data_IF_563800832750
#
_entry.id   IF_563800832750
#
_cell.length_a   1.000
_cell.length_b   1.000
_cell.length_c   1.000
_cell.angle_alpha   90.00
_cell.angle_beta   90.00
_cell.angle_gamma   90.00
#
_symmetry.space_group_name_H-M   'P 1'
#
loop_
_entity.id
_entity.type
_entity.pdbx_description
1 polymer ?
#
# COMPACT_ATOMS: atom_id res chain seq x y z
N UNK A 1 -17.07 1.86 -6.33
CA UNK A 1 -16.72 1.62 -5.12
C UNK A 1 -16.30 2.99 -4.17
N UNK A 2 -16.90 2.85 -3.25
CA UNK A 2 -17.04 4.55 -1.95
C UNK A 2 -15.65 4.54 -2.48
N UNK A 3 -15.37 6.06 -2.13
CA UNK A 3 -13.85 6.84 -1.74
C UNK A 3 -13.86 6.59 -0.89
N UNK A 4 -12.58 6.46 -0.01
CA UNK A 4 -11.75 6.25 1.60
C UNK A 4 -12.30 7.34 2.09
N UNK A 5 -12.75 8.29 2.32
CA UNK A 5 -13.18 9.37 3.10
C UNK A 5 -14.94 9.21 3.57
N UNK A 6 -15.55 8.59 2.49
CA UNK A 6 -16.48 8.28 2.79
C UNK A 6 -17.17 7.28 3.99
N UNK A 7 -18.65 7.32 5.01
CA UNK A 7 -18.75 6.95 6.08
C UNK A 7 -18.08 5.23 6.15
N UNK A 8 -17.22 5.30 7.23
CA UNK A 8 -16.89 3.58 7.42
C UNK A 8 -17.47 2.81 8.25
N UNK A 9 -17.99 1.64 8.29
CA UNK A 9 -18.06 0.75 9.36
C UNK A 9 -17.37 -0.23 10.43
N UNK A 10 -16.01 -0.38 9.25
CA UNK A 10 -14.72 -0.68 10.49
C UNK A 10 -13.71 -0.78 9.27
N UNK A 11 -12.24 -0.82 10.10
CA UNK A 11 -10.56 -0.98 9.69
C UNK A 11 -10.57 -2.16 10.08
N UNK A 12 -10.11 -2.88 8.78
CA UNK A 12 -9.75 -4.05 9.06
C UNK A 12 -7.95 -4.28 9.05
N UNK A 13 -7.52 -4.48 10.10
CA UNK A 13 -6.20 -4.91 10.15
C UNK A 13 -5.52 -6.77 9.98
N UNK A 14 -4.37 -6.44 9.12
CA UNK A 14 -3.90 -7.97 8.70
C UNK A 14 -2.96 -7.85 10.15
N UNK A 15 -2.84 -9.77 10.49
CA UNK A 15 -1.85 -9.70 11.58
C UNK A 15 -0.64 -11.07 10.80
N UNK A 16 0.77 -10.91 11.10
CA UNK A 16 1.34 -11.98 10.97
C UNK A 16 2.32 -12.20 11.86
N UNK A 17 2.98 -13.50 11.94
CA UNK A 17 3.87 -14.02 12.63
C UNK A 17 5.04 -13.59 12.71
N UNK A 18 5.99 -13.82 13.42
CA UNK A 18 7.38 -13.11 13.69
C UNK A 18 7.67 -11.65 12.71
N UNK A 19 7.34 -10.63 12.78
CA UNK A 19 6.97 -9.19 12.93
C UNK A 19 7.19 -8.32 14.16
N UNK A 20 7.77 -8.89 15.15
CA UNK A 20 7.77 -7.96 16.57
C UNK A 20 7.75 -6.61 16.16
N UNK A 21 8.49 -6.15 15.10
CA UNK A 21 8.84 -4.62 15.23
C UNK A 21 7.38 -4.23 14.39
N UNK A 22 6.34 -4.72 13.87
CA UNK A 22 5.49 -3.97 13.56
C UNK A 22 4.63 -3.57 14.88
N UNK A 23 4.52 -4.44 15.52
CA UNK A 23 3.03 -4.50 16.28
C UNK A 23 2.75 -3.05 17.14
N UNK A 24 3.79 -2.44 17.71
CA UNK A 24 4.31 -1.25 17.96
C UNK A 24 3.00 -0.16 16.99
N UNK A 25 3.46 -0.22 15.77
CA UNK A 25 2.77 0.79 15.06
C UNK A 25 1.14 0.27 15.25
N UNK A 26 1.05 -0.98 15.44
CA UNK A 26 -0.32 -1.63 14.73
C UNK A 26 -0.94 -1.31 16.07
N UNK A 27 -0.50 -1.22 17.04
CA UNK A 27 -1.59 -0.66 18.71
C UNK A 27 -1.24 0.37 18.59
N UNK A 28 -0.37 1.31 17.89
CA UNK A 28 -0.86 2.98 17.96
C UNK A 28 -2.12 3.11 17.02
N UNK A 29 -1.75 2.41 16.01
CA UNK A 29 -3.39 2.91 14.63
C UNK A 29 -4.23 2.43 15.66
N UNK A 30 -4.59 1.41 16.00
CA UNK A 30 -5.64 0.58 17.12
C UNK A 30 -6.03 1.68 17.89
N UNK A 31 -5.20 2.03 18.88
CA UNK A 31 -5.46 3.45 19.46
C UNK A 31 -5.84 4.73 18.63
N UNK A 32 -5.41 5.58 17.80
CA UNK A 32 -5.60 6.45 17.09
C UNK A 32 -7.04 6.07 16.50
N UNK A 33 -7.85 4.82 16.31
CA UNK A 33 -9.11 4.84 15.60
C UNK A 33 -10.06 4.44 16.77
N UNK A 34 -9.76 4.29 17.88
CA UNK A 34 -10.59 4.05 19.37
C UNK A 34 -11.55 4.94 19.29
N UNK A 35 -12.49 4.46 19.51
CA UNK A 35 -14.02 5.86 19.50
C UNK A 35 -14.31 6.12 18.06
N UNK A 36 -13.94 5.84 17.05
CA UNK A 36 -14.25 6.57 15.81
C UNK A 36 -15.04 5.58 14.39
N UNK A 37 -14.28 4.61 14.94
CA UNK A 37 -14.34 3.52 13.59
C UNK A 37 -14.72 2.09 14.32
N UNK A 38 -14.98 0.99 14.22
CA UNK A 38 -15.24 -0.55 14.96
C UNK A 38 -13.89 -0.94 14.23
N UNK A 39 -13.06 -1.78 14.63
CA UNK A 39 -11.62 -2.44 14.72
C UNK A 39 -11.74 -3.89 14.50
N UNK A 40 -11.54 -4.84 13.40
CA UNK A 40 -11.51 -5.84 13.30
C UNK A 40 -9.86 -6.10 12.81
N UNK A 41 -9.77 -7.22 13.31
CA UNK A 41 -8.26 -7.59 13.03
C UNK A 41 -8.01 -9.07 12.41
N UNK A 42 -7.31 -9.93 11.36
CA UNK A 42 -7.59 -10.86 10.48
C UNK A 42 -6.04 -11.60 10.92
N UNK A 43 -6.42 -12.69 10.90
CA UNK A 43 -4.90 -13.58 11.26
C UNK A 43 -5.41 -14.82 10.68
N UNK A 44 -3.78 -15.55 10.18
CA UNK A 44 -3.87 -17.10 9.73
C UNK A 44 -4.97 -18.75 10.30
N UNK A 45 -5.10 -18.03 11.52
CA UNK A 45 -5.02 -18.83 12.36
C UNK A 45 -5.44 -18.78 13.98
N UNK A 46 -6.26 -19.25 14.73
CA UNK A 46 -6.61 -19.37 16.22
C UNK A 46 -5.65 -19.41 16.82
N UNK A 47 -4.46 -19.92 16.71
CA UNK A 47 -3.00 -19.65 17.38
C UNK A 47 -2.77 -18.11 17.54
N UNK A 48 -2.72 -17.65 15.55
CA UNK A 48 -2.15 -16.37 15.88
C UNK A 48 -3.30 -15.10 15.73
N UNK A 49 -4.35 -15.21 16.47
CA UNK A 49 -5.25 -14.82 17.06
C UNK A 49 -5.29 -14.37 18.32
N UNK A 50 -4.72 -15.42 19.00
CA UNK A 50 -4.35 -15.39 20.60
C UNK A 50 -2.93 -14.95 20.92
N UNK A 51 -1.77 -14.97 19.92
CA UNK A 51 -0.71 -13.82 20.02
C UNK A 51 -0.76 -13.41 19.62
N UNK A 52 -2.07 -12.08 18.53
CA UNK A 52 -2.40 -10.72 18.68
C UNK A 52 -2.96 -10.59 19.71
N UNK A 53 -3.78 -10.79 20.05
CA UNK A 53 -4.86 -10.44 21.17
C UNK A 53 -3.76 -10.66 22.45
N UNK A 54 -2.51 -11.12 22.71
CA UNK A 54 -2.11 -11.29 23.72
C UNK A 54 -0.97 -10.14 24.22
N UNK A 55 0.01 -9.92 22.79
CA UNK A 55 0.66 -8.80 22.12
C UNK A 55 0.06 -7.45 22.49
N UNK A 56 -1.30 -7.65 21.42
CA UNK A 56 -1.89 -5.90 22.29
C UNK A 56 -2.41 -5.52 23.37
N UNK A 57 -2.77 -6.51 24.34
CA UNK A 57 -2.58 -6.48 25.71
C UNK A 57 -1.81 -5.88 26.21
N UNK A 58 -0.69 -6.60 25.84
CA UNK A 58 1.07 -6.18 26.87
C UNK A 58 1.58 -4.82 25.85
N UNK A 59 0.91 -4.45 25.29
CA UNK A 59 1.32 -3.21 24.30
C UNK A 59 0.29 -1.71 24.76
N UNK A 60 -0.96 -2.18 25.47
CA UNK A 60 -1.51 -1.47 26.40
C UNK A 60 -3.32 -1.16 25.01
N UNK A 61 -3.47 -1.93 24.31
CA UNK A 61 -4.73 -1.58 23.51
C UNK A 61 -5.80 -2.82 24.57
N UNK A 62 -6.74 -2.12 24.44
CA UNK A 62 -8.13 -2.14 25.00
C UNK A 62 -8.94 -3.58 23.58
N UNK A 63 -8.57 -4.75 23.85
CA UNK A 63 -8.92 -5.93 22.73
C UNK A 63 -10.26 -5.98 23.02
N UNK A 64 -11.03 -5.50 23.75
CA UNK A 64 -12.46 -5.92 23.74
C UNK A 64 -13.63 -4.81 23.14
N UNK A 65 -12.63 -4.05 22.38
CA UNK A 65 -13.17 -2.96 21.30
C UNK A 65 -12.91 -3.50 19.42
N UNK A 66 -12.16 -4.82 19.88
CA UNK A 66 -11.71 -5.17 18.46
C UNK A 66 -12.60 -6.52 18.12
N UNK A 67 -12.86 -6.92 16.77
CA UNK A 67 -13.56 -8.29 16.40
C UNK A 67 -12.59 -9.23 15.76
N UNK A 68 -12.21 -10.44 16.05
CA UNK A 68 -10.66 -11.08 15.57
C UNK A 68 -11.28 -12.03 14.49
N UNK A 69 -11.19 -12.11 13.36
CA UNK A 69 -11.32 -13.36 12.47
C UNK A 69 -10.02 -14.34 12.36
N UNK A 70 -10.58 -15.41 11.82
CA UNK A 70 -9.90 -16.04 11.59
C UNK A 70 -9.91 -16.30 9.72
N UNK A 71 -8.96 -15.73 8.79
CA UNK A 71 -8.94 -15.66 7.46
C UNK A 71 -7.35 -16.43 6.99
N UNK A 72 -7.72 -17.59 6.78
CA UNK A 72 -6.85 -18.20 6.66
C UNK A 72 -5.79 -17.93 5.08
N UNK A 73 -4.80 -17.34 5.13
CA UNK A 73 -4.07 -16.61 3.97
C UNK A 73 -3.66 -15.02 4.72
N UNK A 74 -4.13 -15.06 5.47
CA UNK A 74 -3.64 -13.70 5.93
C UNK A 74 -2.42 -13.25 6.64
N UNK A 75 -1.56 -12.36 5.85
CA UNK A 75 0.29 -12.50 6.16
C UNK A 75 0.22 -11.05 6.19
N UNK A 76 -0.33 -9.75 7.20
CA UNK A 76 -0.38 -8.36 7.34
C UNK A 76 -0.71 -7.30 6.32
N UNK A 77 -0.62 -7.33 4.71
CA UNK A 77 -0.67 -6.48 4.07
C UNK A 77 -2.35 -6.25 3.97
N UNK A 78 -3.33 -5.97 4.35
CA UNK A 78 -4.95 -6.62 4.36
C UNK A 78 -4.85 -5.85 3.06
N UNK A 79 -4.30 -4.26 3.33
CA UNK A 79 -4.96 -3.49 1.98
C UNK A 79 -5.14 -4.19 0.37
N UNK A 80 -3.98 -5.07 0.47
CA UNK A 80 -3.71 -5.64 -1.09
C UNK A 80 -3.80 -6.58 -1.43
N UNK A 81 -3.83 -7.63 -0.63
CA UNK A 81 -4.75 -8.91 -0.44
C UNK A 81 -6.22 -9.19 0.05
N UNK A 82 -6.38 -7.91 0.56
CA UNK A 82 -8.18 -8.13 1.43
C UNK A 82 -9.26 -7.73 0.81
N UNK A 83 -10.20 -7.56 1.16
CA UNK A 83 -11.33 -7.43 -0.18
C UNK A 83 -11.53 -5.86 -0.11
N UNK A 84 -11.79 -5.32 -1.69
CA UNK A 84 -12.11 -4.34 -2.20
C UNK A 84 -13.79 -4.08 -2.18
N UNK A 85 -13.74 -3.66 -0.89
CA UNK A 85 -15.66 -3.11 -0.71
C UNK A 85 -16.56 -2.66 -1.50
N UNK A 86 -17.35 -2.70 -1.97
CA UNK A 86 -18.39 -1.67 -2.38
C UNK A 86 -19.77 -1.69 -1.65
N UNK A 87 -20.33 -0.09 -2.39
CA UNK A 87 -22.03 -0.32 -1.57
C UNK A 87 -22.63 -0.19 -2.92
N UNK A 88 -23.87 -0.59 -3.20
CA UNK A 88 -24.61 -0.20 -3.87
C UNK A 88 -25.98 0.77 -3.13
N UNK A 89 -26.89 1.46 -4.01
CA UNK A 89 -27.93 2.39 -3.80
C UNK A 89 -28.69 1.60 -2.62
N UNK A 90 -29.09 0.16 -2.71
CA UNK A 90 -29.70 0.02 -1.73
C UNK A 90 -29.22 -0.56 -0.18
N UNK A 91 -28.31 0.01 0.22
CA UNK A 91 -27.06 -0.50 0.86
C UNK A 91 -26.30 -1.56 1.23
N UNK A 92 -26.94 -2.38 0.63
CA UNK A 92 -26.07 -3.67 0.03
C UNK A 92 -24.20 -3.72 -0.24
N UNK A 93 -24.13 -4.83 0.77
CA UNK A 93 -22.59 -4.79 1.13
C UNK A 93 -22.09 -5.90 -0.64
N UNK A 94 -20.79 -5.18 -1.40
CA UNK A 94 -20.37 -6.70 -1.76
C UNK A 94 -18.57 -6.09 -1.75
N UNK A 95 -17.94 -7.48 -2.19
CA UNK A 95 -16.41 -7.61 -1.61
C UNK A 95 -16.00 -7.82 -3.38
N UNK A 96 -15.20 -7.26 -4.20
CA UNK A 96 -14.33 -7.52 -5.46
C UNK A 96 -13.70 -8.74 -4.83
N UNK A 97 -13.85 -9.91 -5.61
CA UNK A 97 -12.53 -11.35 -5.26
C UNK A 97 -11.36 -11.22 -6.46
N UNK A 98 -10.14 -10.06 -6.56
CA UNK A 98 -9.04 -9.90 -7.55
C UNK A 98 -8.64 -11.33 -7.39
N UNK A 99 -7.69 -11.32 -8.82
CA UNK A 99 -6.62 -12.15 -8.57
C UNK A 99 -5.29 -12.04 -8.07
N UNK A 100 -4.73 -12.70 -7.13
CA UNK A 100 -3.57 -12.23 -6.28
C UNK A 100 -2.31 -13.60 -7.23
N UNK A 101 -1.41 -12.79 -7.39
CA UNK A 101 -0.04 -13.18 -7.96
C UNK A 101 0.91 -12.75 -6.85
N UNK A 102 1.20 -12.33 -5.61
CA UNK A 102 2.37 -11.64 -4.48
C UNK A 102 2.88 -10.58 -5.46
N UNK A 103 2.59 -9.35 -5.39
CA UNK A 103 2.64 -8.30 -6.24
C UNK A 103 3.98 -8.76 -7.61
N UNK A 104 3.50 -9.77 -8.87
CA UNK A 104 4.05 -10.01 -9.76
C UNK A 104 5.93 -10.54 -9.48
N UNK A 105 5.76 -11.56 -8.38
CA UNK A 105 7.20 -11.79 -7.34
C UNK A 105 7.79 -12.90 -8.14
N UNK A 106 6.95 -13.73 -8.59
CA UNK A 106 7.15 -14.80 -9.58
C UNK A 106 8.04 -14.23 -11.06
N UNK A 107 7.47 -13.50 -11.16
CA UNK A 107 7.91 -12.43 -12.73
C UNK A 107 8.93 -12.45 -12.33
N UNK A 108 9.25 -11.73 -10.92
CA UNK A 108 10.75 -11.11 -10.80
C UNK A 108 11.67 -12.32 -10.23
N UNK A 109 11.31 -13.39 -9.85
CA UNK A 109 12.03 -14.90 -9.68
C UNK A 109 12.56 -14.94 -10.80
N UNK A 110 11.50 -15.40 -12.16
CA UNK A 110 12.12 -15.65 -12.85
C UNK A 110 13.59 -14.96 -13.67
N UNK A 111 13.07 -13.32 -13.50
CA UNK A 111 14.35 -12.80 -13.91
C UNK A 111 15.96 -12.76 -13.42
N UNK A 112 15.40 -13.40 -11.63
CA UNK A 112 17.19 -13.05 -10.95
C UNK A 112 17.25 -15.00 -11.19
N UNK A 113 16.19 -15.77 -11.53
CA UNK A 113 17.11 -16.96 -11.25
C UNK A 113 16.84 -17.48 -12.59
N UNK A 114 16.82 -17.30 -13.68
CA UNK A 114 16.34 -18.03 -15.22
C UNK A 114 16.73 -19.35 -15.35
N UNK A 115 17.49 -19.95 -14.89
CA UNK A 115 17.94 -21.32 -14.95
C UNK A 115 16.72 -22.58 -14.07
N UNK A 116 15.96 -21.58 -12.96
CA UNK A 116 14.98 -22.20 -12.71
C UNK A 116 13.60 -22.37 -13.14
N UNK A 117 13.33 -21.94 -14.41
CA UNK A 117 12.09 -21.75 -14.88
C UNK A 117 11.08 -22.79 -14.75
N UNK A 118 11.20 -23.99 -14.76
CA UNK A 118 10.48 -25.13 -14.17
C UNK A 118 10.17 -25.12 -13.29
N UNK A 119 10.57 -25.11 -12.29
CA UNK A 119 10.55 -25.16 -11.05
C UNK A 119 9.62 -23.73 -10.39
N UNK A 120 9.75 -22.36 -11.04
CA UNK A 120 9.06 -21.04 -10.99
C UNK A 120 7.55 -21.41 -11.51
N UNK A 121 7.63 -22.27 -12.42
CA UNK A 121 6.03 -22.53 -13.52
C UNK A 121 5.24 -23.54 -12.19
N UNK A 122 5.79 -24.27 -11.38
CA UNK A 122 4.86 -25.04 -10.54
C UNK A 122 4.95 -24.27 -9.13
N UNK A 123 5.76 -23.36 -8.89
CA UNK A 123 5.54 -22.63 -7.37
C UNK A 123 4.14 -21.12 -8.18
N UNK A 124 3.89 -20.57 -9.41
CA UNK A 124 3.33 -20.02 -9.97
C UNK A 124 1.53 -20.48 -10.13
N UNK A 125 1.67 -21.82 -9.99
CA UNK A 125 0.44 -22.49 -10.47
C UNK A 125 -0.19 -22.98 -8.51
N UNK A 126 1.01 -23.01 -7.74
CA UNK A 126 0.34 -23.25 -6.05
C UNK A 126 0.32 -21.73 -5.49
N UNK A 127 1.25 -20.93 -5.91
CA UNK A 127 0.86 -19.24 -5.28
C UNK A 127 -0.73 -18.42 -6.13
N UNK A 128 -1.44 -18.71 -7.18
CA UNK A 128 -2.68 -18.40 -7.81
C UNK A 128 -3.28 -19.63 -7.58
N UNK A 129 -3.14 -20.92 -6.53
CA UNK A 129 -4.38 -21.17 -5.73
C UNK A 129 -4.34 -21.29 -4.86
N UNK A 130 -3.32 -20.63 -3.70
CA UNK A 130 -2.83 -20.66 -2.44
C UNK A 130 -4.28 -19.69 -1.48
N UNK A 131 -3.53 -19.96 -0.41
CA UNK A 131 -4.68 -19.20 1.33
C UNK A 131 -4.61 -18.22 0.56
N UNK A 132 -3.69 -16.91 0.41
CA UNK A 132 -3.91 -15.57 0.18
C UNK A 132 -4.76 -15.20 -1.07
N UNK A 133 -4.97 -15.74 -1.98
CA UNK A 133 -5.74 -15.58 -3.18
C UNK A 133 -7.03 -15.53 -2.76
N UNK A 134 -7.47 -15.49 -1.71
CA UNK A 134 -9.01 -15.98 -1.10
C UNK A 134 -8.92 -15.22 0.03
N UNK A 135 -8.54 -14.24 0.70
CA UNK A 135 -8.79 -13.50 1.84
C UNK A 135 -10.02 -12.65 1.53
N UNK A 136 -9.75 -11.97 0.43
CA UNK A 136 -10.58 -10.90 -0.06
C UNK A 136 -12.14 -11.96 0.38
N UNK A 137 -12.22 -13.06 -0.30
CA UNK A 137 -13.47 -14.16 -0.48
C UNK A 137 -13.87 -14.26 0.82
N UNK A 138 -12.79 -14.94 1.72
CA UNK A 138 -13.09 -14.96 3.18
C UNK A 138 -13.79 -13.67 3.77
N UNK A 139 -12.93 -12.24 3.59
CA UNK A 139 -13.78 -11.42 4.41
C UNK A 139 -15.55 -11.37 3.66
N UNK A 140 -15.31 -11.20 2.61
CA UNK A 140 -16.34 -10.92 2.16
C UNK A 140 -17.50 -12.50 3.24
N UNK A 141 -17.24 -13.50 2.72
CA UNK A 141 -18.02 -14.16 3.93
C UNK A 141 -17.95 -13.61 5.33
N UNK A 142 -17.10 -13.22 6.04
CA UNK A 142 -17.03 -12.52 7.00
C UNK A 142 -17.87 -11.43 7.35
N UNK A 143 -18.19 -10.71 6.42
CA UNK A 143 -19.34 -9.68 6.20
C UNK A 143 -20.14 -9.81 5.81
N UNK A 144 -20.65 -11.19 5.04
CA UNK A 144 -21.83 -11.26 3.87
C UNK A 144 -21.99 -10.16 3.51
N UNK A 145 -20.89 -9.57 2.55
CA UNK A 145 -20.66 -9.21 1.33
C UNK A 145 -21.11 -10.33 -0.05
N UNK A 146 -21.57 -9.52 -1.17
CA UNK A 146 -21.77 -10.61 -2.11
C UNK A 146 -20.41 -10.45 -2.82
N UNK A 147 -20.08 -11.31 -3.36
CA UNK A 147 -18.51 -11.98 -3.67
C UNK A 147 -18.78 -11.30 -5.21
N UNK A 148 -18.06 -10.17 -6.14
CA UNK A 148 -18.07 -10.52 -7.44
C UNK A 148 -16.29 -10.85 -7.89
N UNK A 149 -16.51 -11.72 -8.74
CA UNK A 149 -15.22 -12.30 -8.94
C UNK A 149 -14.57 -11.29 -10.13
N UNK A 150 -13.17 -11.41 -10.54
CA UNK A 150 -12.44 -10.56 -11.47
C UNK A 150 -11.23 -11.67 -11.45
N UNK A 151 -10.69 -12.11 -13.03
CA UNK A 151 -9.26 -12.45 -13.09
C UNK A 151 -8.25 -11.38 -13.35
N UNK A 152 -8.74 -10.32 -13.05
CA UNK A 152 -7.57 -9.21 -13.17
C UNK A 152 -6.79 -9.04 -11.88
N UNK A 153 -5.06 -8.90 -12.15
CA UNK A 153 -4.34 -9.60 -10.59
C UNK A 153 -4.54 -7.96 -10.51
N UNK A 154 -4.36 -7.42 -9.17
CA UNK A 154 -4.78 -6.04 -9.03
C UNK A 154 -4.60 -5.94 -7.42
N UNK A 155 -3.70 -5.52 -6.88
CA UNK A 155 -3.77 -5.12 -5.12
C UNK A 155 -4.79 -3.91 -4.71
N UNK A 156 -5.31 -4.12 -3.68
CA UNK A 156 -6.17 -2.87 -3.19
C UNK A 156 -5.52 -1.32 -3.07
N UNK A 157 -3.82 -1.07 -3.32
CA UNK A 157 -2.63 -0.07 -2.23
C UNK A 157 -2.66 0.55 -3.59
N UNK A 158 -2.46 -0.46 -4.87
CA UNK A 158 -2.85 -0.14 -6.48
C UNK A 158 -3.92 1.25 -6.86
N UNK A 159 -4.66 0.89 -6.03
CA UNK A 159 -6.50 1.44 -6.45
C UNK A 159 -7.17 2.72 -5.75
N UNK A 160 -6.64 3.86 -6.20
CA UNK A 160 -6.87 4.81 -5.61
C UNK A 160 -8.40 5.54 -6.29
N UNK A 161 -9.81 5.37 -6.12
CA UNK A 161 -10.85 5.73 -6.32
C UNK A 161 -11.28 7.12 -5.65
N UNK A 162 -12.27 7.80 -6.39
CA UNK A 162 -12.68 9.40 -6.19
C UNK A 162 -14.17 9.13 -5.79
N UNK A 163 -14.65 7.96 -5.67
CA UNK A 163 -15.91 7.32 -5.15
C UNK A 163 -17.30 7.95 -6.56
N UNK A 164 -16.61 9.12 -7.32
CA UNK A 164 -17.32 9.81 -8.18
C UNK A 164 -17.33 8.92 -9.67
N UNK A 165 -16.66 7.69 -9.98
CA UNK A 165 -16.17 7.13 -11.34
C UNK A 165 -15.14 7.13 -11.96
N UNK A 166 -14.32 8.08 -11.20
CA UNK A 166 -12.95 8.04 -11.38
C UNK A 166 -12.03 7.37 -10.97
N UNK A 167 -11.20 6.79 -11.12
CA UNK A 167 -9.76 6.06 -10.74
C UNK A 167 -8.56 6.45 -11.28
N UNK A 168 -7.24 6.68 -10.20
CA UNK A 168 -6.04 7.08 -10.59
C UNK A 168 -5.53 5.15 -9.98
N UNK A 169 -4.38 4.89 -11.58
CA UNK A 169 -3.82 3.89 -12.04
C UNK A 169 -1.87 4.44 -12.03
N UNK A 170 -1.27 3.12 -11.89
CA UNK A 170 0.02 3.07 -12.03
C UNK A 170 0.41 2.15 -13.02
N UNK A 171 0.66 3.03 -14.16
CA UNK A 171 1.10 2.13 -15.51
C UNK A 171 1.68 1.23 -15.35
N UNK A 172 3.02 1.17 -14.43
CA UNK A 172 3.81 0.56 -14.12
C UNK A 172 3.74 -0.86 -13.73
N UNK A 173 2.92 -1.14 -11.98
CA UNK A 173 2.11 -1.79 -11.44
C UNK A 173 1.72 -2.82 -12.66
N UNK A 174 0.08 -1.95 -12.85
CA UNK A 174 -1.22 -2.44 -13.63
C UNK A 174 -1.00 -3.60 -14.73
N UNK A 175 0.16 -2.69 -15.80
CA UNK A 175 0.24 -3.52 -16.67
C UNK A 175 1.29 -4.79 -16.71
N UNK A 176 2.46 -5.08 -15.74
CA UNK A 176 3.25 -5.55 -15.11
C UNK A 176 2.69 -6.67 -14.70
N UNK A 177 1.58 -6.65 -13.79
CA UNK A 177 0.33 -7.59 -13.33
C UNK A 177 0.01 -8.14 -14.38
N UNK A 178 -0.74 -7.46 -15.46
CA UNK A 178 -1.37 -7.97 -16.14
C UNK A 178 -0.70 -7.71 -18.19
N UNK A 179 0.12 -8.52 -18.13
CA UNK A 179 0.92 -7.94 -19.38
C UNK A 179 0.16 -8.62 -20.96
N UNK A 180 -0.79 -9.78 -20.55
CA UNK A 180 -1.93 -9.96 -21.41
C UNK A 180 -3.00 -9.55 -21.66
N UNK A 181 -3.27 -8.49 -20.60
CA UNK A 181 -4.43 -7.68 -20.90
C UNK A 181 -4.16 -6.38 -21.52
N UNK A 182 -5.21 -5.97 -22.60
CA UNK A 182 -5.25 -4.29 -22.81
C UNK A 182 -5.65 -3.43 -22.20
N UNK A 183 -5.23 -2.48 -22.37
CA UNK A 183 -5.69 -1.03 -21.39
C UNK A 183 -7.72 -1.25 -21.55
N UNK A 184 -7.83 -1.03 -22.65
CA UNK A 184 -9.28 -1.04 -22.88
C UNK A 184 -9.55 -2.52 -21.98
N UNK A 185 -9.41 -3.46 -22.23
CA UNK A 185 -10.12 -4.34 -21.72
C UNK A 185 -10.24 -4.57 -19.90
N UNK A 186 -8.72 -3.65 -18.97
CA UNK A 186 -8.71 -3.54 -17.67
C UNK A 186 -9.52 -2.62 -17.42
N UNK A 187 -9.95 -1.33 -18.53
CA UNK A 187 -10.79 -0.11 -17.82
C UNK A 187 -12.49 -0.72 -18.02
N UNK A 188 -12.65 -2.05 -19.41
CA UNK A 188 -13.94 -2.36 -18.87
C UNK A 188 -14.11 -3.38 -18.01
N UNK A 189 -13.34 -3.65 -17.14
CA UNK A 189 -13.65 -4.46 -16.15
C UNK A 189 -13.08 -3.85 -15.22
N UNK A 190 -12.41 -2.96 -14.81
CA UNK A 190 -12.69 -1.75 -13.72
C UNK A 190 -14.23 -1.31 -13.67
N UNK A 191 -15.21 -1.13 -15.13
CA UNK A 191 -15.91 -0.52 -15.29
C UNK A 191 -16.99 -1.72 -14.43
N UNK A 192 -17.02 -3.23 -15.14
CA UNK A 192 -17.73 -3.86 -14.67
C UNK A 192 -17.66 -4.09 -13.01
N UNK A 193 -16.58 -4.18 -12.03
CA UNK A 193 -16.26 -4.49 -11.33
C UNK A 193 -16.26 -3.48 -10.12
N UNK A 194 -15.95 -1.91 -10.43
CA UNK A 194 -15.68 -1.32 -9.58
C UNK A 194 -16.67 -0.13 -9.76
N UNK A 195 -16.86 -0.36 -10.92
CA UNK A 195 -18.30 0.85 -11.38
C UNK A 195 -17.42 2.27 -11.51
N UNK A 196 -16.41 2.17 -12.55
CA UNK A 196 -15.36 2.98 -12.65
C UNK A 196 -15.76 3.59 -14.15
N UNK A 197 -16.15 4.59 -14.53
CA UNK A 197 -16.19 5.24 -15.98
C UNK A 197 -15.33 5.82 -16.27
N UNK A 198 -13.82 6.59 -15.83
CA UNK A 198 -12.88 7.24 -16.27
C UNK A 198 -11.48 6.44 -15.60
N UNK A 199 -10.96 6.17 -16.10
CA UNK A 199 -8.97 6.08 -15.85
C UNK A 199 -8.13 7.15 -16.08
N UNK A 200 -7.16 7.52 -14.92
CA UNK A 200 -5.96 8.44 -15.23
C UNK A 200 -4.93 7.27 -14.97
N UNK A 201 -4.17 7.52 -15.96
CA UNK A 201 -2.52 6.17 -16.20
C UNK A 201 -1.78 7.01 -15.85
N UNK A 202 -1.11 7.55 -14.84
CA UNK A 202 0.33 7.70 -14.29
C UNK A 202 1.19 6.62 -14.71
N UNK A 203 2.21 7.19 -14.86
CA UNK A 203 3.83 6.46 -15.36
C UNK A 203 3.92 5.70 -14.19
N UNK A 204 5.11 6.02 -13.36
CA UNK A 204 5.62 5.24 -12.76
C UNK A 204 5.55 6.16 -10.85
N UNK A 205 5.97 5.01 -9.62
CA UNK A 205 5.28 5.29 -8.43
C UNK A 205 6.55 6.15 -7.77
N UNK A 206 6.95 6.14 -6.86
CA UNK A 206 8.20 6.56 -6.12
C UNK A 206 9.50 5.56 -6.56
N UNK A 207 10.58 6.00 -6.82
CA UNK A 207 11.96 5.42 -6.74
C UNK A 207 12.27 4.67 -5.87
N UNK A 208 11.66 4.88 -4.76
CA UNK A 208 12.18 3.51 -3.30
C UNK A 208 11.17 2.66 -3.08
N UNK A 209 9.47 2.54 -3.88
CA UNK A 209 8.98 1.43 -4.39
C UNK A 209 8.77 0.85 -5.22
N UNK A 210 10.07 0.48 -5.78
CA UNK A 210 10.51 -0.26 -6.83
C UNK A 210 9.80 -1.55 -6.44
N UNK A 211 9.78 -2.05 -7.88
CA UNK A 211 8.94 -3.71 -7.86
C UNK A 211 10.18 -5.00 -7.15
N UNK A 212 9.69 -5.48 -5.75
CA UNK A 212 10.72 -6.41 -5.33
C UNK A 212 11.88 -5.83 -4.63
N UNK A 213 12.81 -6.71 -4.83
CA UNK A 213 14.00 -5.72 -4.21
C UNK A 213 15.08 -5.23 -5.41
N UNK A 214 15.28 -4.09 -5.43
CA UNK A 214 16.10 -3.58 -6.75
C UNK A 214 17.44 -2.54 -6.20
N UNK A 215 18.63 -2.96 -6.98
CA UNK A 215 19.50 -2.07 -6.78
C UNK A 215 20.34 -1.02 -7.76
N UNK A 216 19.97 0.29 -7.19
CA UNK A 216 20.11 1.80 -7.94
C UNK A 216 21.43 2.13 -7.64
N UNK A 217 22.34 1.99 -8.88
CA UNK A 217 23.77 2.59 -8.60
C UNK A 217 24.81 2.03 -8.20
N UNK A 218 24.51 0.29 -8.18
CA UNK A 218 25.45 -0.24 -7.57
C UNK A 218 25.85 -0.44 -6.14
N UNK A 219 24.64 0.51 -5.19
CA UNK A 219 24.86 0.86 -3.75
C UNK A 219 23.40 0.93 -2.99
N UNK A 220 22.46 1.66 -3.35
CA UNK A 220 21.31 1.33 -2.74
C UNK A 220 20.25 0.43 -3.31
N UNK A 221 19.82 0.07 -2.33
CA UNK A 221 18.59 -0.70 -2.51
C UNK A 221 17.48 -0.72 -1.63
N UNK A 222 16.65 -1.16 -2.48
CA UNK A 222 15.01 -0.31 -2.40
C UNK A 222 13.84 -1.63 -2.41
N UNK A 223 13.06 -1.91 -1.83
CA UNK A 223 11.98 -3.06 -1.53
C UNK A 223 10.87 -2.53 -1.99
N UNK A 224 9.78 -2.50 -2.95
CA UNK A 224 8.50 -2.52 -2.51
C UNK A 224 7.48 -3.21 -4.05
N UNK A 225 6.11 -2.53 -4.23
CA UNK A 225 5.16 -3.33 -5.12
C UNK A 225 5.49 -2.59 -6.43
N UNK A 226 6.12 -1.55 -6.99
CA UNK A 226 6.45 -1.33 -7.95
C UNK A 226 5.99 -0.18 -8.44
N UNK A 227 5.54 1.24 -7.57
CA UNK A 227 4.77 1.91 -7.94
C UNK A 227 3.39 2.44 -7.27
N UNK A 228 3.07 1.73 -6.35
CA UNK A 228 1.58 1.89 -5.43
C UNK A 228 0.92 2.73 -5.72
N UNK A 229 0.07 3.43 -5.95
CA UNK A 229 -0.85 4.47 -6.16
C UNK A 229 -1.25 4.97 -4.47
N UNK A 230 -1.08 4.60 -3.45
CA UNK A 230 -1.11 4.77 -2.04
C UNK A 230 0.19 5.74 -1.68
N UNK A 231 1.15 5.34 -2.76
CA UNK A 231 2.31 5.99 -1.86
C UNK A 231 2.68 7.15 -2.21
N UNK A 232 2.38 7.57 -3.52
CA UNK A 232 2.26 8.54 -4.13
C UNK A 232 1.47 9.28 -4.91
N UNK A 233 0.11 8.68 -4.86
CA UNK A 233 -1.19 9.41 -5.00
C UNK A 233 -2.21 9.11 -4.85
N UNK A 234 -2.92 10.57 -4.26
CA UNK A 234 -4.53 10.33 -3.50
C UNK A 234 -5.25 11.09 -3.82
N UNK A 235 -6.55 10.98 -3.82
CA UNK A 235 -7.64 11.90 -3.44
C UNK A 235 -7.43 12.17 -2.41
N UNK A 236 -8.32 13.40 -2.12
CA UNK A 236 -8.92 13.99 -0.69
C UNK A 236 -10.14 14.69 -0.90
N UNK A 237 -10.77 14.62 -2.45
CA UNK A 237 -12.03 14.94 -2.17
C UNK A 237 -11.91 14.28 -3.79
N UNK A 238 -13.66 14.54 -4.36
CA UNK A 238 -13.90 13.64 -5.68
C UNK A 238 -13.21 14.67 -6.70
N UNK A 239 -12.36 15.94 -6.50
CA UNK A 239 -12.00 16.66 -7.43
C UNK A 239 -10.78 17.24 -7.07
N UNK A 240 -9.92 16.93 -5.79
CA UNK A 240 -8.94 17.51 -4.97
C UNK A 240 -7.99 16.30 -4.86
N UNK A 241 -6.75 16.35 -5.53
CA UNK A 241 -5.60 15.47 -5.77
C UNK A 241 -4.36 15.56 -4.79
N UNK A 242 -3.97 14.75 -3.98
CA UNK A 242 -2.64 14.82 -3.27
C UNK A 242 -1.45 14.14 -4.40
N UNK A 243 -0.26 15.13 -4.71
CA UNK A 243 0.32 14.16 -5.26
C UNK A 243 1.92 14.77 -4.61
N UNK A 244 2.82 13.23 -4.39
CA UNK A 244 4.50 13.22 -3.61
C UNK A 244 4.93 14.38 -4.55
N UNK A 245 5.98 14.65 -3.84
CA UNK A 245 6.68 16.29 -4.41
C UNK A 245 7.90 16.06 -3.63
N UNK A 246 8.86 16.43 -4.49
CA UNK A 246 10.28 17.18 -4.50
C UNK A 246 10.27 18.08 -4.83
N UNK A 247 10.36 19.34 -3.92
CA UNK A 247 10.63 20.82 -4.53
C UNK A 247 11.78 20.71 -5.41
N UNK A 248 12.31 22.07 -5.97
CA UNK A 248 13.03 21.94 -7.53
C UNK A 248 14.55 21.93 -6.50
N UNK A 249 14.47 23.03 -5.53
CA UNK A 249 15.61 22.88 -4.66
C UNK A 249 16.69 21.88 -3.88
N UNK A 250 15.64 20.69 -3.69
CA UNK A 250 15.76 19.62 -3.17
C UNK A 250 16.37 18.19 -4.27
N UNK A 251 15.61 18.59 -5.19
CA UNK A 251 15.97 17.72 -6.66
C UNK A 251 17.27 16.60 -6.51
N UNK A 252 18.24 17.60 -6.52
CA UNK A 252 19.63 17.05 -6.84
C UNK A 252 20.34 16.96 -5.22
N UNK A 253 19.52 17.13 -4.21
CA UNK A 253 20.42 17.10 -2.95
C UNK A 253 20.47 15.31 -3.02
N UNK A 254 19.82 14.24 -3.68
CA UNK A 254 20.21 12.70 -3.27
C UNK A 254 19.42 12.35 -4.49
N UNK A 255 20.09 10.82 -5.14
CA UNK A 255 19.71 10.46 -5.63
C UNK A 255 18.43 9.84 -6.33
N UNK A 256 17.45 9.39 -4.74
CA UNK A 256 15.66 8.94 -4.91
C UNK A 256 15.11 11.01 -5.36
N UNK A 257 15.38 12.00 -4.65
CA UNK A 257 15.05 13.08 -4.21
C UNK A 257 14.77 13.74 -6.37
N UNK A 258 15.66 12.99 -7.00
CA UNK A 258 15.77 13.68 -8.52
C UNK A 258 14.73 12.69 -9.56
N UNK A 259 15.38 11.11 -9.32
CA UNK A 259 14.33 10.20 -9.88
C UNK A 259 12.74 10.49 -9.24
N UNK A 260 12.31 10.80 -8.46
CA UNK A 260 11.32 11.54 -7.74
C UNK A 260 10.88 12.50 -8.29
N UNK A 261 11.43 13.61 -8.57
CA UNK A 261 11.43 14.93 -8.85
C UNK A 261 11.05 14.56 -10.70
N UNK A 262 11.89 13.79 -11.33
CA UNK A 262 11.29 13.28 -12.36
C UNK A 262 10.07 13.11 -12.55
N UNK A 263 9.84 11.38 -12.21
CA UNK A 263 8.89 10.70 -12.05
C UNK A 263 7.26 11.78 -11.85
N UNK A 264 7.21 12.41 -10.73
CA UNK A 264 6.53 12.64 -10.52
C UNK A 264 6.09 14.87 -11.14
N UNK A 265 6.90 14.74 -11.77
CA UNK A 265 6.81 16.03 -12.76
C UNK A 265 6.04 15.35 -14.21
N UNK A 266 6.29 14.04 -14.10
CA UNK A 266 5.75 13.67 -15.63
C UNK A 266 3.65 12.98 -15.29
N UNK A 267 3.80 12.66 -13.81
CA UNK A 267 2.43 12.23 -13.65
C UNK A 267 2.07 13.70 -13.03
N UNK A 268 2.10 14.71 -12.52
CA UNK A 268 2.06 16.13 -12.65
C UNK A 268 1.49 16.45 -14.27
N UNK A 269 1.93 16.49 -15.15
CA UNK A 269 1.30 17.09 -16.25
C UNK A 269 0.54 16.18 -16.94
N UNK A 270 0.40 14.68 -16.65
CA UNK A 270 -0.74 13.55 -16.64
C UNK A 270 -2.12 14.51 -15.97
N UNK A 271 -1.74 14.65 -14.57
CA UNK A 271 -3.24 15.37 -13.89
C UNK A 271 -3.57 16.32 -13.82
N UNK A 272 -2.87 17.15 -14.18
CA UNK A 272 -2.76 18.32 -15.18
C UNK A 272 -3.81 18.39 -16.48
N UNK A 273 -3.44 17.59 -17.33
CA UNK A 273 -4.85 17.84 -18.49
C UNK A 273 -5.69 16.95 -17.98
N UNK A 274 -5.79 15.82 -17.01
CA UNK A 274 -6.86 15.01 -16.35
C UNK A 274 -8.08 15.79 -16.30
N UNK A 275 -9.58 15.45 -16.19
CA UNK A 275 -10.54 16.02 -15.68
C UNK A 275 -11.14 15.10 -15.10
N UNK A 276 -12.17 15.31 -14.09
CA UNK A 276 -13.07 15.17 -12.85
C UNK A 276 -14.27 14.41 -14.00
N UNK A 277 -15.41 13.77 -13.11
CA UNK A 277 -16.23 13.24 -13.74
C UNK A 277 -17.53 13.83 -14.06
N UNK A 278 -17.38 15.77 -13.87
CA UNK A 278 -17.68 16.75 -14.22
C UNK A 278 -17.00 17.34 -15.89
N UNK A 279 -15.82 16.86 -15.96
CA UNK A 279 -15.13 17.54 -17.08
C UNK A 279 -14.83 18.92 -16.87
N UNK A 280 -14.12 19.07 -15.43
CA UNK A 280 -13.13 20.19 -14.79
C UNK A 280 -12.03 19.71 -14.78
N UNK A 281 -11.37 20.71 -14.45
CA UNK A 281 -9.68 20.13 -13.94
C UNK A 281 -9.67 19.93 -12.26
N UNK A 282 -9.10 19.11 -12.35
CA UNK A 282 -8.76 18.69 -10.72
C UNK A 282 -7.95 19.82 -9.64
N UNK A 283 -8.01 19.90 -8.56
CA UNK A 283 -7.11 20.88 -7.86
C UNK A 283 -5.93 19.74 -7.52
N UNK A 284 -4.76 20.27 -7.87
CA UNK A 284 -3.27 19.35 -7.45
C UNK A 284 -2.98 20.00 -6.29
N UNK A 285 -2.82 19.44 -5.34
CA UNK A 285 -1.99 19.48 -3.79
C UNK A 285 -0.74 18.93 -4.09
N UNK A 286 0.43 19.60 -3.77
CA UNK A 286 2.32 18.73 -4.12
C UNK A 286 2.31 18.89 -2.23
N UNK A 287 2.55 17.34 -2.12
CA UNK A 287 2.89 16.79 -0.71
C UNK A 287 4.25 16.83 -0.67
N UNK A 288 5.03 17.43 0.20
CA UNK A 288 6.32 17.36 0.61
C UNK A 288 6.66 15.52 0.62
N UNK A 289 7.53 15.42 0.27
CA UNK A 289 8.17 13.90 0.70
C UNK A 289 9.28 14.17 2.03
N UNK A 290 9.20 13.51 2.74
CA UNK A 290 10.02 12.94 3.86
C UNK A 290 11.47 13.19 3.25
N UNK A 291 12.67 13.70 4.46
CA UNK A 291 13.93 13.22 4.07
C UNK A 291 13.85 11.73 3.64
N UNK A 292 15.29 11.70 2.45
CA UNK A 292 15.60 10.39 2.33
C UNK A 292 15.99 9.70 3.38
N UNK A 293 15.70 8.33 4.14
CA UNK A 293 15.93 7.19 5.10
C UNK A 293 16.59 6.01 4.66
N UNK A 294 17.99 6.05 5.10
CA UNK A 294 18.97 4.66 5.09
C UNK A 294 19.14 4.07 6.16
N UNK A 295 19.17 3.14 5.81
CA UNK A 295 20.25 2.51 6.84
C UNK A 295 21.26 1.38 6.03
N UNK A 296 22.51 1.30 6.32
CA UNK A 296 23.53 0.05 5.92
C UNK A 296 22.90 -1.63 6.02
N UNK A 297 22.81 -2.29 4.57
CA UNK A 297 22.91 -3.44 5.17
C UNK A 297 24.00 -4.06 4.41
N UNK A 298 24.30 -5.77 4.83
CA UNK A 298 25.29 -6.49 4.45
C UNK A 298 24.81 -7.75 3.50
N UNK A 299 25.54 -7.75 2.57
CA UNK A 299 25.02 -8.96 1.46
C UNK A 299 25.54 -9.97 2.12
N UNK A 300 25.01 -11.45 2.72
CA UNK A 300 25.40 -12.51 2.81
C UNK A 300 24.79 -13.89 2.46
N UNK A 301 25.24 -14.86 2.37
CA UNK A 301 24.50 -15.70 1.79
C UNK A 301 22.77 -16.28 2.51
N UNK A 302 22.60 -16.53 3.41
CA UNK A 302 21.53 -16.02 4.79
C UNK A 302 20.86 -14.53 4.41
N UNK A 303 19.55 -14.70 4.52
CA UNK A 303 19.10 -13.55 5.09
C UNK A 303 18.63 -13.57 5.93
N UNK A 304 18.39 -12.07 6.89
CA UNK A 304 18.50 -12.09 8.15
C UNK A 304 17.89 -10.29 8.77
N UNK A 305 16.60 -10.32 8.97
CA UNK A 305 16.58 -9.54 9.98
C UNK A 305 17.12 -8.92 11.48
N UNK A 306 18.31 -9.44 11.71
CA UNK A 306 18.95 -9.36 12.42
C UNK A 306 19.54 -7.73 12.47
N UNK A 307 20.78 -7.35 14.04
CA UNK A 307 20.70 -6.17 14.11
C UNK A 307 21.45 -4.92 12.62
N UNK A 308 21.96 -5.68 12.03
CA UNK A 308 22.38 -5.56 10.70
C UNK A 308 21.57 -6.50 9.81
N UNK A 309 20.36 -5.90 8.68
CA UNK A 309 19.93 -6.64 8.01
C UNK A 309 20.32 -6.99 6.67
N UNK A 310 20.34 -8.50 6.83
CA UNK A 310 21.41 -9.34 5.80
C UNK A 310 20.48 -9.86 4.60
N UNK A 311 21.11 -9.72 3.13
CA UNK A 311 20.23 -9.95 1.67
C UNK A 311 21.25 -10.55 1.14
N UNK A 312 20.78 -12.13 0.22
CA UNK A 312 21.66 -12.64 -0.19
C UNK A 312 21.53 -12.40 -1.97
N UNK A 313 23.01 -12.54 -2.68
CA UNK A 313 23.01 -11.48 -3.94
C UNK A 313 22.31 -12.30 -4.68
N UNK A 314 21.08 -13.80 -4.40
CA UNK A 314 19.84 -14.15 -5.21
C UNK A 314 19.44 -13.06 -5.23
N UNK A 315 18.93 -11.99 -4.37
CA UNK A 315 17.69 -11.36 -4.77
C UNK A 315 17.91 -9.90 -5.71
N UNK A 316 18.73 -9.80 -6.30
CA UNK A 316 19.64 -8.75 -7.25
C UNK A 316 19.28 -9.80 -8.59
N UNK A 317 19.46 -9.17 -9.75
CA UNK A 317 19.32 -9.55 -11.51
C UNK A 317 20.76 -10.63 -11.39
N UNK A 318 20.98 -11.74 -12.05
CA UNK A 318 22.42 -12.04 -12.78
C UNK A 318 23.49 -11.42 -12.56
N UNK A 319 23.53 -9.78 -13.47
CA UNK A 319 24.21 -8.71 -13.77
C UNK A 319 24.56 -8.07 -12.94
N UNK A 320 23.84 -7.88 -11.99
CA UNK A 320 23.92 -6.74 -10.44
C UNK A 320 24.26 -7.64 -9.37
N UNK A 321 24.32 -8.63 -9.36
CA UNK A 321 24.54 -9.39 -7.89
C UNK A 321 25.81 -8.34 -7.20
N UNK A 322 25.45 -8.45 -6.08
CA UNK A 322 27.04 -7.64 -5.12
C UNK A 322 27.78 -8.80 -4.76
N UNK A 323 28.93 -9.05 -4.16
CA UNK A 323 29.36 -10.07 -4.12
C UNK A 323 29.14 -9.79 -2.32
N UNK A 324 29.00 -11.35 -2.11
CA UNK A 324 29.15 -11.53 -0.23
C UNK A 324 30.10 -10.35 0.50
N UNK A 325 29.90 -10.35 1.36
CA UNK A 325 30.40 -9.48 2.55
C UNK A 325 30.44 -7.94 2.01
N UNK A 326 29.74 -7.27 0.80
CA UNK A 326 29.87 -5.99 0.31
C UNK A 326 28.76 -5.30 1.17
N UNK A 327 28.66 -4.01 1.39
CA UNK A 327 27.96 -3.00 2.77
C UNK A 327 27.27 -2.42 1.42
N UNK A 328 25.84 -2.34 1.60
CA UNK A 328 24.90 -1.57 0.82
C UNK A 328 23.81 -0.61 1.42
N UNK A 329 23.27 0.84 0.45
CA UNK A 329 22.37 1.34 1.62
C UNK A 329 21.53 1.47 1.29
N UNK A 330 20.05 0.68 2.14
CA UNK A 330 18.67 0.35 2.13
C UNK A 330 18.02 1.54 1.95
N UNK A 331 17.26 2.11 1.08
CA UNK A 331 16.60 3.45 1.14
C UNK A 331 14.71 2.82 1.43
N UNK A 332 14.41 3.40 2.05
CA UNK A 332 12.40 3.11 2.77
C UNK A 332 11.83 3.85 1.96
N UNK A 333 10.99 3.02 1.66
CA UNK A 333 9.32 3.43 1.02
C UNK A 333 8.91 4.34 1.52
N UNK A 334 9.44 5.33 2.15
CA UNK A 334 8.49 6.72 3.32
C UNK A 334 7.76 7.26 2.46
N UNK A 335 6.72 7.49 2.58
CA UNK A 335 5.63 8.79 1.85
C UNK A 335 4.62 8.96 3.03
N UNK A 336 4.38 10.35 3.08
CA UNK A 336 3.45 10.91 3.77
C UNK A 336 1.98 10.57 3.44
N UNK A 337 2.05 10.36 1.66
CA UNK A 337 0.79 10.09 1.78
C UNK A 337 0.10 8.28 1.88
N UNK A 338 0.58 7.26 2.33
CA UNK A 338 0.80 6.08 2.76
C UNK A 338 0.02 6.30 3.92
N UNK A 339 -0.72 6.89 3.90
CA UNK A 339 -2.04 7.68 5.26
C UNK A 339 -3.18 7.03 5.25
N UNK A 340 -3.99 6.38 6.43
CA UNK A 340 -5.16 6.03 5.90
C UNK A 340 -6.10 7.49 6.91
N UNK A 341 -7.29 7.37 5.99
CA UNK A 341 -8.59 8.83 6.68
C UNK A 341 -9.79 7.36 6.98
N UNK A 342 -10.15 7.90 7.59
CA UNK A 342 -11.68 6.95 8.87
C UNK A 342 -12.14 8.06 9.08
N UNK A 343 -13.27 7.89 10.22
CA UNK A 343 -14.34 8.81 10.73
C UNK A 343 -13.98 9.52 11.87
N UNK A 344 -13.62 10.67 11.44
CA UNK A 344 -13.07 11.29 12.77
C UNK A 344 -11.72 11.66 12.47
N UNK A 345 -11.27 10.57 11.74
CA UNK A 345 -9.32 10.86 12.10
C UNK A 345 -8.39 10.89 10.90
N UNK A 346 -7.60 10.59 10.94
CA UNK A 346 -6.20 10.61 9.94
C UNK A 346 -5.33 10.67 10.68
N UNK A 347 -5.11 8.63 10.15
CA UNK A 347 -3.64 7.96 10.37
C UNK A 347 -2.14 8.72 9.45
N UNK A 348 -0.95 9.29 9.87
CA UNK A 348 -0.28 9.94 8.99
C UNK A 348 1.06 9.01 10.05
N UNK A 349 2.16 8.86 8.90
CA UNK A 349 3.31 8.48 9.69
C UNK A 349 4.43 9.51 9.66
N UNK A 350 4.97 9.63 10.62
CA UNK A 350 5.75 10.82 11.22
C UNK A 350 7.56 10.14 11.06
N UNK A 351 7.86 10.83 10.37
CA UNK A 351 9.65 11.03 9.78
C UNK A 351 10.85 12.09 10.62
N UNK A 352 9.95 12.64 11.95
CA UNK A 352 10.63 13.39 12.38
C UNK A 352 12.02 12.73 13.29
N UNK A 353 11.84 11.38 13.63
CA UNK A 353 12.89 10.96 14.15
C UNK A 353 13.69 9.92 13.45
N UNK A 354 13.47 9.90 11.95
CA UNK A 354 14.58 9.24 10.69
C UNK A 354 15.29 10.93 10.41
N UNK A 355 15.25 12.04 11.06
CA UNK A 355 15.53 13.00 10.60
C UNK A 355 15.11 13.96 9.42
N UNK A 356 14.33 13.54 8.89
CA UNK A 356 12.99 14.82 8.41
C UNK A 356 13.07 15.92 9.13
N UNK A 357 13.12 17.40 8.46
CA UNK A 357 13.21 17.83 9.65
C UNK A 357 11.63 18.91 9.99
N UNK A 358 10.90 18.67 10.79
CA UNK A 358 10.14 19.07 11.70
C UNK A 358 8.95 20.07 11.16
N UNK A 359 9.63 21.00 10.35
CA UNK A 359 9.15 21.93 9.47
C UNK A 359 8.50 21.74 8.01
N UNK A 360 8.93 20.70 7.55
CA UNK A 360 8.52 19.87 6.46
C UNK A 360 7.02 18.84 6.89
N UNK A 361 6.93 18.18 7.86
CA UNK A 361 5.80 17.72 8.63
C UNK A 361 4.31 18.44 9.05
N UNK A 362 5.24 20.09 9.73
CA UNK A 362 4.63 21.12 9.86
C UNK A 362 3.47 21.21 8.25
N UNK A 363 4.04 21.69 7.30
CA UNK A 363 3.80 22.18 6.11
C UNK A 363 2.42 20.57 5.62
N UNK A 364 2.71 19.59 5.99
CA UNK A 364 2.42 18.26 5.21
C UNK A 364 1.07 18.46 6.57
N UNK A 365 1.31 19.15 7.93
CA UNK A 365 -0.16 18.58 8.57
C UNK A 365 -0.97 19.76 8.22
N UNK A 366 -0.35 20.98 7.83
CA UNK A 366 -1.16 22.00 6.96
C UNK A 366 -1.87 21.62 6.07
N UNK A 367 -1.55 21.06 5.23
CA UNK A 367 -1.75 20.37 4.03
C UNK A 367 -3.37 19.44 3.94
N UNK A 368 -2.79 18.79 5.31
CA UNK A 368 -3.91 17.50 5.41
C UNK A 368 -4.97 18.13 6.14
N UNK A 369 -4.63 19.19 7.68
CA UNK A 369 -5.75 19.55 8.01
C UNK A 369 -6.64 21.04 7.21
N UNK A 370 -6.10 21.22 5.72
CA UNK A 370 -7.04 21.79 4.97
C UNK A 370 -7.47 21.13 3.77
N UNK A 371 -7.39 19.91 3.47
CA UNK A 371 -8.02 18.79 2.98
C UNK A 371 -9.37 17.60 3.58
N UNK A 372 -9.22 17.49 5.40
CA UNK A 372 -9.35 17.05 6.03
C UNK A 372 -10.13 17.56 7.60
N UNK A 373 -10.22 18.85 7.33
CA UNK A 373 -11.20 19.62 8.18
C UNK A 373 -11.57 19.09 9.44
N UNK A 374 -12.17 17.86 9.33
CA UNK A 374 -13.34 17.46 10.22
C UNK A 374 -12.03 16.00 10.64
N UNK A 375 -11.12 16.23 10.30
CA UNK A 375 -10.34 14.84 10.81
C UNK A 375 -9.26 15.16 11.90
N UNK A 376 -9.05 14.37 12.90
CA UNK A 376 -7.66 14.62 13.91
C UNK A 376 -6.77 13.70 13.44
N UNK A 377 -5.54 14.75 13.50
CA UNK A 377 -4.49 13.42 12.46
C UNK A 377 -3.49 13.11 13.49
N UNK A 378 -3.42 12.03 13.81
CA UNK A 378 -2.30 11.02 14.61
C UNK A 378 -1.41 10.42 13.59
N UNK A 379 -0.28 10.74 14.74
CA UNK A 379 1.26 10.56 14.14
C UNK A 379 1.67 9.40 14.35
N UNK A 380 1.91 8.59 13.44
CA UNK A 380 1.98 6.98 13.64
C UNK A 380 3.66 6.92 13.30
N UNK A 381 5.15 6.29 14.14
CA UNK A 381 6.22 5.90 13.88
C UNK A 381 5.89 4.40 12.91
N UNK A 382 6.03 4.65 11.51
CA UNK A 382 5.30 3.38 11.02
C UNK A 382 7.04 2.74 10.02
N UNK A 383 8.24 3.37 10.54
CA UNK A 383 9.44 2.92 9.89
C UNK A 383 9.67 2.03 9.64
N UNK A 384 9.45 0.61 10.70
CA UNK A 384 9.86 -0.55 10.68
C UNK A 384 8.90 -1.31 9.15
N UNK A 385 7.59 -1.11 9.30
CA UNK A 385 6.82 -0.89 7.82
C UNK A 385 7.81 -0.72 6.26
N UNK A 386 8.18 0.71 6.43
CA UNK A 386 8.24 1.62 5.60
C UNK A 386 9.97 0.61 4.92
N UNK A 387 10.71 0.53 5.89
CA UNK A 387 12.19 -0.39 5.71
C UNK A 387 11.54 -1.88 4.91
N UNK A 388 9.80 -2.53 4.84
CA UNK A 388 9.66 -3.71 4.51
C UNK A 388 8.68 -3.33 2.81
N UNK A 389 9.44 -2.02 2.49
CA UNK A 389 7.90 -1.51 1.57
C UNK A 389 6.21 -1.11 1.45
N UNK A 390 5.95 -0.60 2.55
CA UNK A 390 4.59 0.22 2.50
C UNK A 390 4.87 0.39 4.37
N UNK A 391 3.66 0.57 4.42
CA UNK A 391 2.79 1.80 5.84
C UNK A 391 1.78 1.60 5.88
N UNK A 392 1.08 2.74 6.65
CA UNK A 392 0.13 2.74 7.55
C UNK A 392 -1.20 1.94 6.54
N UNK A 393 -1.21 2.60 5.24
CA UNK A 393 -2.25 2.33 4.31
C UNK A 393 -2.20 0.79 3.68
N UNK A 394 -1.11 0.14 3.71
CA UNK A 394 -0.89 -0.88 2.96
C UNK A 394 -1.24 -1.71 4.15
N UNK A 395 -1.04 -1.61 5.51
CA UNK A 395 -1.25 -3.02 6.43
C UNK A 395 -3.15 -2.51 7.23
N UNK A 396 -4.26 -1.84 6.38
CA UNK A 396 -5.08 -1.49 7.04
C UNK A 396 -6.32 -1.32 5.51
N UNK A 397 -7.70 -1.83 5.80
CA UNK A 397 -8.62 -2.06 4.68
C UNK A 397 -9.88 -1.67 5.23
N UNK A 398 -10.24 0.09 4.36
CA UNK A 398 -12.02 0.12 5.57
C UNK A 398 -12.89 -0.80 4.88
N UNK A 399 -13.90 -1.37 5.87
CA UNK A 399 -14.93 -1.62 5.34
C UNK A 399 -16.09 -0.12 5.16
N UNK A 400 -17.27 0.03 4.07
CA UNK A 400 -17.84 1.44 4.31
C UNK A 400 -18.93 0.53 5.19
N UNK A 401 -19.55 1.78 5.59
CA UNK A 401 -20.82 2.08 5.98
C UNK A 401 -21.65 1.20 4.98
N UNK A 402 -23.11 0.56 5.75
CA UNK A 402 -23.88 0.80 4.66
C UNK A 402 -25.33 0.82 5.92
N UNK A 403 -25.71 2.41 4.92
CA UNK A 403 -26.19 3.42 5.48
C UNK A 403 -28.03 2.46 5.09
N UNK A 404 -28.49 1.85 6.16
CA UNK A 404 -29.79 1.49 6.56
C UNK A 404 -30.75 2.83 6.39
N UNK A 405 -31.38 3.02 5.27
CA UNK A 405 -32.67 3.82 5.07
C UNK A 405 -33.72 3.82 5.41
#
# INVERSE_FOLDING_TARGET
MPAQWEPQEAIWFGWVKYRPQFYPAVAEMIKGLEGHVNIKLAADSDSLVNVAKQTLIDLGVNISTIEFHVIPGEEYWIRDHGATFLVNRLGELAAVDFDWNEYGSLDWWQLREPQDADSIVVWKQQLMKGRRSKVDSLMGVATNAKIIKSNLVIEGGSIESNGKGVLIQSEAVTLQRNPEWSREEIEAEYKRVLNVDKVIWLKQGLAEDEHMWHLHNRKYVTIGTGGHTDEFVRFADANTILLAWVDEAEKDKHLFSRLNYERMSENLKILEAATDQDGKPFRIIKVPLPTVTERPIVVSEEESDSIVFRIPPTSFLPEERPAIGDTLIQVSASSYLNFLVSNGVLLSATYTQQGTPPEIEEKVRGILEEVFPDRKIVWINAIEQNWNGGGIHCSTQQQPSVQNN
#
